data_IF_428143678637
#
_entry.id   IF_428143678637
#
_cell.length_a   1.000
_cell.length_b   1.000
_cell.length_c   1.000
_cell.angle_alpha   90.00
_cell.angle_beta   90.00
_cell.angle_gamma   90.00
#
_symmetry.space_group_name_H-M   'P 1'
#
loop_
_entity.id
_entity.type
_entity.pdbx_description
1 polymer ?
#
# COMPACT_ATOMS: atom_id res chain seq x y z
N UNK A 1 44.84 -25.91 52.13
CA UNK A 1 44.84 -24.91 51.15
C UNK A 1 43.47 -25.34 50.16
N UNK A 2 42.72 -25.37 50.19
CA UNK A 2 41.86 -24.83 49.03
C UNK A 2 41.63 -23.94 47.88
N UNK A 3 42.05 -24.20 46.75
CA UNK A 3 41.77 -22.94 45.96
C UNK A 3 40.65 -22.72 45.10
N UNK A 4 39.77 -22.24 45.41
CA UNK A 4 38.22 -21.92 45.23
C UNK A 4 38.53 -21.42 43.26
N UNK A 5 38.29 -22.33 42.72
CA UNK A 5 38.52 -21.79 40.90
C UNK A 5 36.65 -21.04 40.52
N UNK A 6 36.47 -19.70 40.50
CA UNK A 6 35.47 -19.11 40.43
C UNK A 6 35.24 -19.17 39.03
N UNK A 7 34.78 -19.64 38.20
CA UNK A 7 34.04 -19.99 36.85
C UNK A 7 33.05 -18.39 36.58
N UNK A 8 33.55 -17.29 35.96
CA UNK A 8 32.59 -16.13 35.85
C UNK A 8 31.96 -16.76 34.23
N UNK A 9 30.63 -17.34 34.22
CA UNK A 9 30.11 -17.29 32.82
C UNK A 9 29.69 -16.16 32.60
N UNK A 10 30.72 -15.20 31.29
CA UNK A 10 30.10 -14.39 30.70
C UNK A 10 28.80 -14.94 29.54
N UNK A 11 27.77 -14.18 30.13
CA UNK A 11 26.85 -14.48 29.48
C UNK A 11 26.21 -13.60 28.71
N UNK A 12 26.89 -13.90 27.27
CA UNK A 12 26.77 -13.11 25.91
C UNK A 12 25.23 -12.98 25.68
N UNK A 13 24.66 -11.93 26.10
CA UNK A 13 23.07 -11.75 25.34
C UNK A 13 23.57 -11.37 24.40
N UNK A 14 23.24 -11.91 23.24
CA UNK A 14 23.14 -11.41 22.24
C UNK A 14 21.81 -11.05 21.43
N UNK A 15 21.46 -9.92 22.03
CA UNK A 15 20.89 -8.79 21.44
C UNK A 15 20.50 -9.09 19.93
N UNK A 16 19.54 -9.81 19.65
CA UNK A 16 19.41 -9.86 18.45
C UNK A 16 18.23 -8.40 17.95
N UNK A 17 19.15 -7.72 17.65
CA UNK A 17 18.10 -6.39 16.73
C UNK A 17 17.12 -6.65 16.17
N UNK A 18 15.91 -7.10 16.41
CA UNK A 18 15.03 -7.45 15.11
C UNK A 18 15.26 -5.85 14.28
N UNK A 19 15.45 -6.31 13.20
CA UNK A 19 15.68 -5.29 12.07
C UNK A 19 14.70 -4.92 11.36
N UNK A 20 13.38 -4.19 12.36
CA UNK A 20 12.60 -3.45 11.98
C UNK A 20 12.67 -2.75 10.54
N UNK A 21 11.97 -2.79 9.58
CA UNK A 21 11.78 -1.72 8.45
C UNK A 21 11.22 -0.92 8.57
N UNK A 22 12.32 -0.01 8.57
CA UNK A 22 12.15 1.93 9.02
C UNK A 22 11.18 2.32 8.16
N UNK A 23 10.12 2.86 8.08
CA UNK A 23 8.91 2.85 7.32
C UNK A 23 9.48 4.10 5.90
N UNK A 24 10.14 4.75 6.51
CA UNK A 24 11.07 5.65 5.16
C UNK A 24 11.81 5.15 4.10
N UNK A 25 12.52 3.66 4.64
CA UNK A 25 13.44 3.16 4.06
C UNK A 25 12.48 1.48 3.33
N UNK A 26 11.50 1.66 3.92
CA UNK A 26 10.39 1.09 2.93
C UNK A 26 9.78 1.44 2.27
N UNK A 27 9.04 2.46 2.14
CA UNK A 27 8.93 3.71 1.00
C UNK A 27 9.45 3.86 -0.14
N UNK A 28 11.03 3.86 0.39
CA UNK A 28 11.91 4.08 -1.02
C UNK A 28 12.41 3.03 -1.13
N UNK A 29 12.57 2.22 -0.81
CA UNK A 29 12.90 0.61 -1.69
C UNK A 29 11.83 0.24 -2.64
N UNK A 30 10.28 0.61 -1.78
CA UNK A 30 8.83 0.46 -3.10
C UNK A 30 9.16 1.23 -4.39
N UNK A 31 9.13 2.46 -3.93
CA UNK A 31 9.55 3.47 -4.94
C UNK A 31 10.98 2.97 -5.90
N UNK A 32 11.82 2.66 -5.24
CA UNK A 32 12.96 2.30 -6.47
C UNK A 32 12.72 1.12 -7.45
N UNK A 33 12.22 0.32 -6.91
CA UNK A 33 11.13 -1.17 -7.24
C UNK A 33 10.34 -0.44 -8.52
N UNK A 34 9.39 0.01 -8.17
CA UNK A 34 8.41 0.71 -9.28
C UNK A 34 8.99 1.70 -10.36
N UNK A 35 9.99 2.18 -10.20
CA UNK A 35 10.87 3.07 -10.75
C UNK A 35 11.57 2.40 -12.16
N UNK A 36 12.23 1.26 -11.34
CA UNK A 36 13.01 0.59 -12.50
C UNK A 36 12.65 0.07 -13.07
N UNK A 37 11.21 -0.71 -12.94
CA UNK A 37 10.07 -1.57 -14.11
C UNK A 37 9.80 -0.63 -15.05
N UNK A 38 9.24 1.15 -14.66
CA UNK A 38 9.04 1.72 -15.38
C UNK A 38 9.86 2.35 -16.45
N UNK A 39 10.94 2.12 -15.94
CA UNK A 39 12.67 2.54 -16.96
C UNK A 39 12.97 1.40 -17.79
N UNK A 40 12.57 0.32 -17.57
CA UNK A 40 13.02 -0.46 -18.17
C UNK A 40 12.42 -0.56 -19.75
N UNK A 41 13.03 -0.58 -21.13
CA UNK A 41 12.22 -1.20 -22.51
C UNK A 41 11.57 -2.49 -22.89
N UNK A 42 10.62 -2.77 -21.97
CA UNK A 42 9.52 -4.23 -22.08
C UNK A 42 8.32 -2.88 -22.14
N UNK A 43 7.18 -4.03 -22.59
CA UNK A 43 6.13 -3.75 -23.16
C UNK A 43 4.94 -2.75 -21.97
N UNK A 44 4.37 -2.44 -22.45
CA UNK A 44 3.32 -1.54 -21.02
C UNK A 44 2.48 -2.95 -20.44
N UNK A 45 2.67 -4.27 -20.95
CA UNK A 45 1.96 -4.98 -20.37
C UNK A 45 3.01 -5.86 -19.27
N UNK A 46 4.25 -5.90 -19.82
CA UNK A 46 5.04 -6.59 -18.48
C UNK A 46 4.97 -5.40 -17.40
N UNK A 47 4.94 -3.98 -17.69
CA UNK A 47 5.45 -2.98 -16.46
C UNK A 47 4.17 -3.31 -15.38
N UNK A 48 2.64 -3.20 -16.57
CA UNK A 48 1.70 -3.68 -15.64
C UNK A 48 2.00 -4.50 -15.02
N UNK A 49 2.14 -5.92 -15.22
CA UNK A 49 2.52 -7.21 -14.36
C UNK A 49 3.49 -6.89 -13.02
N UNK A 50 4.52 -6.47 -13.51
CA UNK A 50 5.75 -5.81 -12.81
C UNK A 50 5.13 -4.74 -11.22
N UNK A 51 4.43 -3.95 -11.88
CA UNK A 51 3.80 -3.17 -10.70
C UNK A 51 2.88 -3.70 -9.95
N UNK A 52 1.94 -5.12 -10.10
CA UNK A 52 1.24 -5.29 -10.18
C UNK A 52 1.53 -6.38 -8.56
N UNK A 53 2.96 -6.97 -8.99
CA UNK A 53 3.67 -8.05 -8.34
C UNK A 53 4.23 -7.08 -6.72
N UNK A 54 4.84 -5.75 -7.50
CA UNK A 54 5.07 -4.69 -6.06
C UNK A 54 3.80 -4.52 -5.46
N UNK A 55 2.35 -4.25 -5.86
CA UNK A 55 1.48 -3.80 -4.91
C UNK A 55 1.26 -4.78 -4.32
N UNK A 56 1.11 -6.11 -4.41
CA UNK A 56 0.49 -7.58 -3.99
C UNK A 56 1.63 -7.61 -2.59
N UNK A 57 2.53 -6.90 -2.67
CA UNK A 57 3.70 -7.43 -1.78
C UNK A 57 4.15 -6.17 -0.58
N UNK A 58 3.48 -5.06 -1.17
CA UNK A 58 3.96 -3.74 -0.39
C UNK A 58 2.17 -3.07 -0.05
N UNK A 59 1.01 -3.41 -0.40
CA UNK A 59 -0.04 -2.74 -0.20
C UNK A 59 -1.04 -3.76 0.56
N UNK A 60 -1.53 -3.45 1.79
CA UNK A 60 -2.75 -3.94 2.49
C UNK A 60 -4.10 -3.59 2.03
N UNK A 61 -3.75 -4.47 0.74
CA UNK A 61 -4.97 -4.66 -0.24
C UNK A 61 -6.25 -5.25 0.19
N UNK A 62 -6.45 -5.77 0.99
CA UNK A 62 -7.42 -6.32 2.09
C UNK A 62 -7.71 -5.06 3.35
N UNK A 63 -6.98 -4.57 3.36
CA UNK A 63 -7.18 -3.02 4.43
C UNK A 63 -7.95 -2.08 4.24
N UNK A 64 -7.33 -1.49 3.01
CA UNK A 64 -7.86 -0.92 1.94
C UNK A 64 -9.41 -1.50 1.50
N UNK A 65 -9.48 -2.30 0.79
CA UNK A 65 -10.61 -3.34 0.46
C UNK A 65 -11.54 -3.01 1.54
N UNK A 66 -11.52 -2.85 2.82
CA UNK A 66 -12.65 -3.25 4.01
C UNK A 66 -12.74 -1.53 4.29
N UNK A 67 -11.61 -0.80 4.15
CA UNK A 67 -12.10 0.83 4.26
C UNK A 67 -13.12 1.32 3.36
N UNK A 68 -13.15 1.05 1.76
CA UNK A 68 -13.89 1.69 0.94
C UNK A 68 -14.80 0.94 0.81
N UNK A 69 -15.31 0.02 1.59
CA UNK A 69 -16.89 -0.61 1.78
C UNK A 69 -17.63 0.16 3.08
N UNK A 70 -16.82 1.36 3.70
CA UNK A 70 -17.62 2.12 5.11
C UNK A 70 -18.46 1.08 5.74
N UNK A 71 -19.31 1.82 5.86
CA UNK A 71 -20.75 0.73 6.58
C UNK A 71 -20.60 -0.26 6.09
N UNK A 72 -20.97 -0.60 5.31
CA UNK A 72 -21.82 -1.28 4.55
C UNK A 72 -20.80 -2.94 4.68
N UNK A 73 -19.61 -2.75 4.47
CA UNK A 73 -19.06 -4.46 5.28
C UNK A 73 -19.73 -4.68 6.84
N UNK A 74 -20.22 -3.91 7.29
CA UNK A 74 -20.99 -4.73 8.61
C UNK A 74 -22.35 -5.68 8.44
N UNK A 75 -23.02 -5.46 6.90
CA UNK A 75 -24.38 -6.26 6.42
C UNK A 75 -23.81 -7.48 5.79
N UNK A 76 -22.36 -7.16 5.31
CA UNK A 76 -22.15 -8.84 4.03
C UNK A 76 -21.61 -9.82 4.91
N UNK A 77 -22.50 -11.14 4.26
CA UNK A 77 -22.14 -12.15 4.55
C UNK A 77 -21.19 -12.94 4.75
N UNK A 78 -20.53 -13.71 4.91
CA UNK A 78 -19.41 -14.42 4.24
C UNK A 78 -18.61 -14.32 3.16
N UNK A 79 -19.51 -15.10 2.04
CA UNK A 79 -19.81 -15.16 0.78
C UNK A 79 -19.61 -13.67 0.53
N UNK A 80 -20.40 -13.25 0.48
CA UNK A 80 -20.18 -11.64 -0.14
C UNK A 80 -19.15 -10.55 -0.16
N UNK A 81 -18.43 -10.82 1.78
CA UNK A 81 -16.94 -10.44 1.38
C UNK A 81 -16.45 -11.13 0.67
N UNK A 82 -16.09 -12.48 0.90
CA UNK A 82 -14.69 -12.94 0.25
C UNK A 82 -14.74 -12.64 -1.81
N UNK A 83 -16.56 -12.96 -2.22
CA UNK A 83 -16.67 -12.11 -3.43
C UNK A 83 -16.07 -10.74 -3.75
N UNK A 84 -16.24 -10.27 -2.57
CA UNK A 84 -15.93 -8.48 -2.72
C UNK A 84 -14.57 -8.17 -2.80
N UNK A 85 -13.86 -9.03 -1.92
CA UNK A 85 -12.70 -8.73 -1.72
C UNK A 85 -11.55 -9.51 -2.92
N UNK A 86 -11.96 -10.90 -3.61
CA UNK A 86 -11.60 -10.93 -4.52
C UNK A 86 -11.54 -9.89 -5.61
N UNK A 87 -13.11 -9.36 -5.94
CA UNK A 87 -13.25 -8.57 -7.15
C UNK A 87 -12.42 -6.96 -7.11
N UNK A 88 -12.27 -6.56 -5.69
CA UNK A 88 -11.18 -5.71 -5.22
C UNK A 88 -10.06 -5.70 -5.66
N UNK A 89 -9.63 -7.32 -5.28
CA UNK A 89 -8.20 -6.84 -5.35
C UNK A 89 -7.92 -6.90 -7.37
N UNK A 90 -8.77 -7.51 -7.91
CA UNK A 90 -8.75 -7.40 -9.19
C UNK A 90 -9.36 -5.90 -10.02
N UNK A 91 -9.70 -5.23 -9.35
CA UNK A 91 -10.49 -3.98 -9.79
C UNK A 91 -8.78 -2.91 -9.25
N UNK A 92 -8.55 -3.19 -8.04
CA UNK A 92 -7.22 -2.51 -7.40
C UNK A 92 -5.89 -2.11 -8.05
N UNK A 93 -5.90 -3.71 -8.67
CA UNK A 93 -4.82 -3.97 -9.16
C UNK A 93 -4.26 -3.85 -10.79
N UNK A 94 -5.60 -3.85 -11.22
CA UNK A 94 -5.33 -3.06 -12.69
C UNK A 94 -5.71 -1.69 -12.56
N UNK A 95 -6.56 -1.06 -11.98
CA UNK A 95 -6.35 0.44 -11.79
C UNK A 95 -5.59 1.05 -11.31
N UNK A 96 -4.40 0.57 -10.35
CA UNK A 96 -3.60 1.47 -10.09
C UNK A 96 -1.92 0.84 -10.55
N UNK A 97 -2.27 -0.03 -11.26
CA UNK A 97 -0.69 -0.49 -12.07
C UNK A 97 -1.15 0.02 -13.62
N UNK A 98 -1.95 0.01 -14.22
CA UNK A 98 -2.49 1.37 -15.37
C UNK A 98 -1.93 2.25 -15.28
N UNK A 99 -2.61 3.31 -14.37
CA UNK A 99 -2.69 3.96 -13.97
C UNK A 99 -0.46 4.72 -13.64
N UNK A 100 0.00 3.79 -12.94
CA UNK A 100 1.22 3.80 -12.93
C UNK A 100 1.91 3.58 -14.07
N UNK A 101 1.85 2.94 -15.04
CA UNK A 101 2.34 2.49 -15.88
C UNK A 101 2.55 3.78 -17.33
N UNK A 102 1.68 4.64 -17.46
CA UNK A 102 2.05 5.71 -17.74
C UNK A 102 3.07 6.63 -17.47
N UNK A 103 3.52 6.78 -16.07
CA UNK A 103 4.88 7.17 -15.95
C UNK A 103 5.98 7.19 -16.63
N UNK A 104 6.90 7.58 -17.08
CA UNK A 104 7.84 7.37 -17.78
C UNK A 104 8.77 7.77 -16.65
N UNK A 105 9.75 6.94 -16.14
CA UNK A 105 11.63 7.39 -15.74
C UNK A 105 10.66 8.30 -14.37
N UNK A 106 9.29 7.89 -13.63
CA UNK A 106 9.40 8.65 -12.02
C UNK A 106 10.54 8.76 -11.01
N UNK A 107 11.02 9.90 -10.83
CA UNK A 107 11.65 10.13 -9.66
C UNK A 107 10.72 10.48 -8.91
N UNK A 108 10.85 9.99 -7.04
CA UNK A 108 10.02 9.99 -5.82
C UNK A 108 11.03 10.29 -4.89
N UNK A 109 11.34 11.03 -4.51
CA UNK A 109 12.37 11.55 -3.09
C UNK A 109 11.57 11.14 -1.72
N UNK A 110 12.20 10.45 -0.89
CA UNK A 110 11.78 10.84 0.33
C UNK A 110 12.26 11.69 1.00
N UNK A 111 11.29 12.63 2.11
CA UNK A 111 12.27 13.47 2.58
C UNK A 111 11.81 13.59 4.21
N UNK A 112 10.67 12.80 4.72
CA UNK A 112 10.74 12.79 6.00
C UNK A 112 9.67 11.53 5.90
N UNK A 113 9.49 11.34 7.58
CA UNK A 113 8.53 11.04 8.22
C UNK A 113 7.70 11.22 9.58
N UNK A 114 6.66 10.89 9.41
CA UNK A 114 6.23 11.66 10.67
C UNK A 114 5.36 10.28 11.46
N UNK A 115 5.85 9.83 13.03
CA UNK A 115 5.17 8.88 13.63
C UNK A 115 3.55 9.78 14.15
N UNK A 116 2.52 8.94 13.57
CA UNK A 116 0.72 9.25 14.00
C UNK A 116 0.31 8.48 15.95
N UNK A 117 0.67 6.79 15.70
CA UNK A 117 0.32 6.48 16.25
C UNK A 117 0.78 4.91 16.12
N UNK A 118 1.07 4.36 17.38
CA UNK A 118 1.73 2.78 17.32
C UNK A 118 1.60 1.89 16.00
N UNK A 119 0.82 2.11 15.51
CA UNK A 119 0.16 1.83 13.78
C UNK A 119 0.21 2.06 13.02
N UNK A 120 0.81 3.61 12.62
CA UNK A 120 0.31 4.57 11.57
C UNK A 120 2.04 5.39 11.57
N UNK A 121 2.44 5.22 10.46
CA UNK A 121 3.39 6.06 10.30
C UNK A 121 3.18 6.67 9.04
N UNK A 122 3.30 7.94 9.11
CA UNK A 122 3.18 9.17 7.56
C UNK A 122 4.47 9.08 7.36
N UNK A 123 4.51 8.57 5.79
CA UNK A 123 5.98 9.22 5.18
C UNK A 123 5.87 10.32 4.25
N UNK A 124 6.44 11.30 3.75
CA UNK A 124 6.55 11.78 3.14
C UNK A 124 7.41 12.39 1.73
N UNK A 125 7.02 12.13 0.49
CA UNK A 125 7.98 12.31 -0.03
C UNK A 125 7.47 13.41 -1.98
N UNK A 126 8.20 13.42 -2.27
CA UNK A 126 7.81 14.18 -3.62
C UNK A 126 7.86 13.42 -4.76
N UNK A 127 7.21 13.48 -5.49
CA UNK A 127 7.24 13.11 -7.10
C UNK A 127 8.33 14.52 -7.90
N UNK A 128 9.26 14.06 -8.21
CA UNK A 128 10.60 15.39 -8.88
C UNK A 128 10.02 16.35 -9.98
N UNK A 129 9.53 17.74 -10.01
CA UNK A 129 9.27 18.35 -11.34
C UNK A 129 10.08 17.84 -12.28
N UNK A 130 9.50 18.11 -13.92
CA UNK A 130 10.44 17.73 -14.74
C UNK A 130 9.93 19.08 -15.75
N UNK A 131 10.46 18.87 -17.54
CA UNK A 131 9.90 20.12 -17.82
C UNK A 131 8.55 20.42 -18.13
N UNK A 132 7.58 18.96 -18.19
CA UNK A 132 6.35 18.80 -18.34
C UNK A 132 5.47 18.57 -17.38
N UNK A 133 5.78 19.14 -16.08
CA UNK A 133 5.08 18.36 -15.15
C UNK A 133 5.92 18.73 -13.70
N UNK A 134 4.61 19.71 -12.69
CA UNK A 134 5.55 20.19 -11.60
C UNK A 134 5.66 18.85 -10.49
N UNK A 135 5.94 19.65 -9.83
CA UNK A 135 6.57 18.87 -8.37
C UNK A 135 5.05 18.28 -7.98
N UNK A 136 4.84 17.19 -7.35
CA UNK A 136 3.72 16.46 -6.66
C UNK A 136 4.38 15.90 -5.14
N UNK A 137 3.79 16.39 -4.37
CA UNK A 137 3.28 15.80 -2.90
C UNK A 137 3.20 14.32 -2.91
N UNK A 138 3.95 13.63 -2.00
CA UNK A 138 2.72 12.39 -2.01
C UNK A 138 3.06 11.74 -0.49
N UNK A 139 2.26 11.61 0.11
CA UNK A 139 2.11 11.49 1.69
C UNK A 139 1.65 10.06 1.29
N UNK A 140 2.97 8.69 2.33
CA UNK A 140 1.96 6.89 2.31
C UNK A 140 2.21 7.15 3.40
N UNK A 141 0.60 6.47 4.05
CA UNK A 141 0.22 5.91 5.15
C UNK A 141 0.55 4.90 5.62
N UNK A 142 1.40 4.38 6.33
CA UNK A 142 2.14 2.90 6.32
C UNK A 142 1.66 2.34 7.44
N UNK A 143 1.06 1.28 7.55
CA UNK A 143 0.45 0.58 8.70
C UNK A 143 1.67 -0.31 9.33
N UNK A 144 2.22 -0.06 10.60
CA UNK A 144 3.51 -0.27 11.14
C UNK A 144 2.81 -1.32 12.63
N UNK A 145 1.61 -1.55 12.57
CA UNK A 145 1.40 -2.66 13.50
C UNK A 145 2.47 -4.06 13.75
N UNK A 146 3.00 -4.96 12.34
CA UNK A 146 4.14 -6.06 12.25
C UNK A 146 5.55 -4.71 11.63
N UNK A 147 5.96 -4.08 12.29
CA UNK A 147 7.54 -3.25 12.29
C UNK A 147 8.23 -4.08 10.91
N UNK A 148 8.23 -5.65 11.06
CA UNK A 148 8.95 -5.96 10.59
C UNK A 148 8.35 -6.77 8.78
N UNK A 149 6.91 -6.63 8.82
CA UNK A 149 6.36 -6.18 7.34
C UNK A 149 5.00 -4.77 7.46
N UNK A 150 5.96 -3.65 7.20
CA UNK A 150 5.01 -2.85 6.70
C UNK A 150 3.96 -2.56 5.67
N UNK A 151 3.21 -1.91 5.90
CA UNK A 151 2.09 -2.14 4.36
C UNK A 151 1.63 -0.82 4.23
N UNK A 152 1.54 -0.42 2.75
CA UNK A 152 0.92 0.97 2.60
C UNK A 152 -0.64 0.71 2.49
N UNK A 153 -1.30 1.89 3.10
CA UNK A 153 -2.92 1.75 3.30
C UNK A 153 -3.56 2.96 3.18
N UNK A 154 -2.51 3.54 2.54
CA UNK A 154 -3.16 4.98 1.84
C UNK A 154 -2.04 5.60 1.00
N UNK A 155 -2.51 6.09 -0.25
CA UNK A 155 -1.59 7.49 -0.55
C UNK A 155 -2.26 8.65 -0.50
N UNK A 156 -1.83 10.06 -0.30
CA UNK A 156 -2.34 11.29 -0.44
C UNK A 156 -1.34 12.01 -1.10
N UNK A 157 -2.65 12.50 -2.35
CA UNK A 157 -1.25 13.07 -2.92
C UNK A 157 -2.32 14.42 -3.47
N UNK A 158 -1.00 15.37 -3.12
CA UNK A 158 -1.36 16.74 -3.05
C UNK A 158 -3.05 16.97 -2.17
N UNK A 159 -2.80 16.73 -1.01
CA UNK A 159 -4.01 16.39 0.01
C UNK A 159 -4.96 15.19 -0.16
N UNK A 160 -5.14 15.28 -1.38
CA UNK A 160 -6.08 13.85 -1.71
C UNK A 160 -5.80 12.46 -1.26
N UNK A 161 -6.62 12.14 -0.11
CA UNK A 161 -6.74 10.80 0.30
C UNK A 161 -7.51 9.77 -0.73
N UNK A 162 -6.34 8.97 -1.56
CA UNK A 162 -6.62 7.98 -2.51
C UNK A 162 -8.21 6.92 -2.09
N UNK A 163 -8.01 6.45 -0.64
CA UNK A 163 -8.68 5.36 -0.14
C UNK A 163 -10.03 6.18 0.35
N UNK A 164 -9.54 7.32 0.55
CA UNK A 164 -10.93 8.10 0.93
C UNK A 164 -12.40 8.52 -0.47
N UNK A 165 -11.26 8.89 -1.21
CA UNK A 165 -12.04 9.03 -2.82
C UNK A 165 -12.57 7.89 -3.43
N UNK A 166 -11.85 6.63 -2.97
CA UNK A 166 -12.85 4.94 -3.37
C UNK A 166 -13.59 4.81 -2.28
N UNK A 167 -13.70 5.11 -1.21
CA UNK A 167 -14.56 4.82 -0.03
C UNK A 167 -15.74 5.62 -0.49
N UNK A 168 -15.79 7.10 -0.73
CA UNK A 168 -16.65 7.74 -1.54
C UNK A 168 -17.50 7.21 -2.23
N UNK A 169 -16.92 7.17 -3.72
CA UNK A 169 -17.28 6.38 -4.85
C UNK A 169 -18.22 4.98 -4.74
N UNK A 170 -17.71 4.34 -3.49
CA UNK A 170 -18.12 3.09 -3.14
C UNK A 170 -19.67 3.37 -3.06
N UNK A 171 -19.34 4.11 -1.51
CA UNK A 171 -20.94 5.05 -1.21
C UNK A 171 -21.49 5.43 -1.95
N UNK A 172 -21.45 6.13 -2.76
CA UNK A 172 -21.97 7.21 -4.27
C UNK A 172 -23.31 5.66 -5.01
N UNK A 173 -22.20 5.01 -5.22
CA UNK A 173 -22.55 3.67 -6.01
C UNK A 173 -23.73 3.00 -5.43
N UNK A 174 -23.72 2.37 -3.83
CA UNK A 174 -24.30 1.60 -2.86
C UNK A 174 -25.49 2.38 -2.54
N UNK A 175 -25.40 4.08 -2.47
CA UNK A 175 -26.85 4.61 -1.94
C UNK A 175 -27.34 4.93 -3.57
N UNK A 176 -26.80 4.94 -4.35
CA UNK A 176 -27.62 5.05 -6.10
C UNK A 176 -28.46 3.67 -5.97
N UNK A 177 -28.57 2.84 -5.62
CA UNK A 177 -28.69 1.47 -5.76
C UNK A 177 -29.16 0.65 -4.47
N UNK A 178 -30.05 1.82 -3.24
CA UNK A 178 -30.89 1.29 -2.31
C UNK A 178 -29.26 0.31 -1.59
N UNK A 179 -28.53 0.71 -1.16
CA UNK A 179 -27.53 -0.28 -0.90
C UNK A 179 -27.48 -1.93 -1.50
N UNK A 180 -27.53 -2.04 -2.46
CA UNK A 180 -27.56 -3.39 -2.94
C UNK A 180 -25.89 -3.30 -3.33
N UNK A 181 -25.34 -4.81 -2.38
CA UNK A 181 -23.74 -4.60 -2.64
C UNK A 181 -23.79 -5.14 -4.00
N UNK A 182 -24.88 -5.95 -4.76
CA UNK A 182 -24.72 -6.91 -6.30
C UNK A 182 -24.16 -5.24 -7.15
N UNK A 183 -24.88 -4.46 -6.74
CA UNK A 183 -24.24 -3.22 -7.62
C UNK A 183 -22.97 -2.86 -7.80
N UNK A 184 -22.63 -3.18 -6.68
CA UNK A 184 -20.92 -2.80 -6.63
C UNK A 184 -20.05 -3.83 -7.21
N UNK A 185 -20.96 -5.21 -6.96
CA UNK A 185 -20.14 -6.24 -7.78
C UNK A 185 -19.92 -5.84 -8.86
N UNK A 186 -21.19 -5.64 -9.87
CA UNK A 186 -21.43 -5.55 -11.22
C UNK A 186 -19.95 -4.49 -11.83
N UNK A 187 -20.29 -3.56 -11.21
CA UNK A 187 -19.08 -2.58 -10.84
C UNK A 187 -17.81 -2.77 -11.22
N UNK A 188 -17.38 -3.74 -10.22
CA UNK A 188 -15.96 -3.83 -10.07
C UNK A 188 -15.29 -5.20 -11.26
N UNK A 189 -16.79 -5.98 -11.75
CA UNK A 189 -16.42 -6.54 -12.38
C UNK A 189 -16.15 -6.02 -14.19
N UNK A 190 -16.97 -5.44 -14.77
CA UNK A 190 -17.01 -4.39 -15.70
C UNK A 190 -16.04 -3.66 -16.03
N UNK A 191 -15.42 -3.32 -14.68
CA UNK A 191 -13.77 -2.42 -15.05
C UNK A 191 -12.83 -3.57 -15.38
N UNK A 192 -13.04 -4.86 -14.42
CA UNK A 192 -11.87 -5.76 -14.74
C UNK A 192 -12.32 -6.38 -15.70
N UNK A 193 -13.33 -6.51 -16.50
CA UNK A 193 -13.22 -7.26 -18.02
C UNK A 193 -13.24 -6.01 -19.20
N UNK A 194 -12.99 -4.64 -18.93
CA UNK A 194 -12.89 -3.81 -20.31
C UNK A 194 -11.33 -3.41 -20.16
#
# INVERSE_FOLDING_TARGET
MKKLVTIIFLLNLILASANSMQPDVFVQSTVNRASEILSKNISREEKINGLKIIAKQTVDIIGVGFYSLGSARKNLNNNQKQKYFDLFEDYFLKSFSSRLSEYTNPKIEVQSKKFVNENYTIVNSVLVSTSDRPEVKIDWRIYTKNPDNPLIRDLIIEGLSLARTQKEEFTSILNSNDGDINALFRTLENFTKN
#
